data_IF_776768129938
#
_entry.id   IF_776768129938
#
_cell.length_a   1.000
_cell.length_b   1.000
_cell.length_c   1.000
_cell.angle_alpha   90.00
_cell.angle_beta   90.00
_cell.angle_gamma   90.00
#
_symmetry.space_group_name_H-M   'P 1'
#
loop_
_entity.id
_entity.type
_entity.pdbx_description
1 polymer ?
#
# COMPACT_ATOMS: atom_id res chain seq x y z
N UNK A 1 -38.31 -39.01 9.13
CA UNK A 1 -38.28 -37.43 9.55
C UNK A 1 -39.37 -36.36 9.14
N UNK A 2 -40.39 -35.73 10.20
CA UNK A 2 -41.60 -35.69 10.22
C UNK A 2 -41.75 -34.33 8.87
N UNK A 3 -42.52 -34.29 7.71
CA UNK A 3 -42.90 -33.39 7.19
C UNK A 3 -42.70 -31.92 7.46
N UNK A 4 -44.03 -31.70 8.50
CA UNK A 4 -44.17 -30.32 9.51
C UNK A 4 -42.57 -30.30 10.09
N UNK A 5 -41.42 -30.81 10.58
CA UNK A 5 -40.24 -30.80 10.88
C UNK A 5 -39.68 -30.14 9.62
N UNK A 6 -39.40 -30.79 8.57
CA UNK A 6 -38.59 -30.26 7.49
C UNK A 6 -39.20 -28.89 7.00
N UNK A 7 -40.32 -28.81 7.30
CA UNK A 7 -40.95 -27.26 6.78
C UNK A 7 -40.85 -26.08 7.39
N UNK A 8 -40.65 -26.45 8.39
CA UNK A 8 -40.23 -25.65 10.26
C UNK A 8 -38.70 -25.26 10.26
N UNK A 9 -37.56 -26.08 9.80
CA UNK A 9 -36.19 -26.18 9.51
C UNK A 9 -35.90 -25.33 7.72
N UNK A 10 -36.88 -25.59 7.02
CA UNK A 10 -36.61 -24.89 5.84
C UNK A 10 -37.28 -23.12 6.39
N UNK A 11 -37.64 -23.02 6.87
CA UNK A 11 -38.27 -21.42 7.16
C UNK A 11 -37.26 -21.11 7.95
N UNK A 12 -36.81 -22.23 8.78
CA UNK A 12 -35.21 -21.03 9.77
C UNK A 12 -34.36 -21.18 9.30
N UNK A 13 -33.87 -22.17 8.38
CA UNK A 13 -32.98 -22.19 7.24
C UNK A 13 -32.56 -20.64 6.17
N UNK A 14 -34.21 -20.39 5.54
CA UNK A 14 -34.34 -19.38 4.63
C UNK A 14 -34.23 -18.22 5.59
N UNK A 15 -34.55 -18.57 6.22
CA UNK A 15 -34.66 -16.64 7.65
C UNK A 15 -32.95 -16.39 8.00
N UNK A 16 -32.30 -17.36 8.25
CA UNK A 16 -30.65 -17.30 8.40
C UNK A 16 -29.94 -16.39 7.53
N UNK A 17 -30.25 -17.39 6.08
CA UNK A 17 -29.33 -17.21 4.75
C UNK A 17 -29.58 -15.54 4.63
N UNK A 18 -31.41 -15.42 4.59
CA UNK A 18 -31.41 -13.61 4.42
C UNK A 18 -30.61 -12.73 5.28
N UNK A 19 -30.78 -13.25 6.52
CA UNK A 19 -30.56 -12.54 7.92
C UNK A 19 -28.87 -12.49 7.56
N UNK A 20 -27.92 -13.66 7.11
CA UNK A 20 -26.74 -13.57 6.76
C UNK A 20 -26.28 -12.33 5.46
N UNK A 21 -27.09 -12.65 4.55
CA UNK A 21 -27.32 -11.98 3.49
C UNK A 21 -27.40 -10.33 3.61
N UNK A 22 -28.21 -10.19 4.47
CA UNK A 22 -28.25 -8.41 4.92
C UNK A 22 -27.15 -8.53 5.79
N UNK A 23 -26.72 -8.86 6.73
CA UNK A 23 -25.90 -8.46 7.48
C UNK A 23 -24.04 -8.67 6.80
N UNK A 24 -24.12 -9.39 6.02
CA UNK A 24 -22.97 -9.76 5.34
C UNK A 24 -22.80 -8.55 4.33
N UNK A 25 -23.90 -7.74 3.40
CA UNK A 25 -23.60 -6.68 2.88
C UNK A 25 -24.06 -5.24 3.66
N UNK A 26 -24.81 -5.40 4.90
CA UNK A 26 -24.54 -3.98 5.42
C UNK A 26 -23.02 -3.48 6.23
N UNK A 27 -22.45 -4.49 7.03
CA UNK A 27 -21.76 -4.35 7.84
C UNK A 27 -20.53 -3.80 6.45
N UNK A 28 -20.07 -3.95 5.19
CA UNK A 28 -19.24 -3.77 4.49
C UNK A 28 -19.21 -2.81 4.04
N UNK A 29 -20.78 -1.72 3.72
CA UNK A 29 -21.29 -0.89 3.11
C UNK A 29 -20.99 0.17 4.28
N UNK A 30 -21.54 -0.07 5.36
CA UNK A 30 -21.39 0.82 6.65
C UNK A 30 -19.88 1.22 7.46
N UNK A 31 -18.82 -0.22 7.11
CA UNK A 31 -17.36 0.46 6.93
C UNK A 31 -17.08 1.13 6.08
N UNK A 32 -17.67 0.82 4.68
CA UNK A 32 -17.21 1.64 3.58
C UNK A 32 -17.47 3.29 3.85
N UNK A 33 -18.89 3.60 4.23
CA UNK A 33 -19.43 4.75 4.45
C UNK A 33 -18.29 5.43 5.35
N UNK A 34 -18.11 5.15 6.66
CA UNK A 34 -17.60 5.66 7.77
C UNK A 34 -16.00 5.84 6.94
N UNK A 35 -15.97 5.29 6.54
CA UNK A 35 -14.30 5.35 5.61
C UNK A 35 -14.30 6.35 4.70
N UNK A 36 -15.16 6.74 4.06
CA UNK A 36 -15.11 7.84 3.22
C UNK A 36 -15.56 8.97 3.40
N UNK A 37 -16.56 9.13 4.91
CA UNK A 37 -16.36 10.09 5.39
C UNK A 37 -15.30 10.99 6.34
N UNK A 38 -14.17 9.68 6.54
CA UNK A 38 -13.29 9.95 7.58
C UNK A 38 -12.03 10.58 6.56
N UNK A 39 -12.18 9.80 5.59
CA UNK A 39 -10.84 10.30 4.43
C UNK A 39 -10.87 11.63 4.18
N UNK A 40 -11.52 12.89 4.45
CA UNK A 40 -11.43 14.15 4.37
C UNK A 40 -11.20 14.69 5.15
N UNK A 41 -11.61 14.12 6.63
CA UNK A 41 -10.69 15.13 7.73
C UNK A 41 -9.77 14.31 8.13
N UNK A 42 -9.54 13.44 7.71
CA UNK A 42 -8.08 13.01 7.48
C UNK A 42 -7.09 13.60 6.65
N UNK A 43 -7.17 14.20 5.61
CA UNK A 43 -6.80 14.59 4.98
C UNK A 43 -6.32 16.03 5.40
N UNK A 44 -7.25 16.37 5.97
CA UNK A 44 -6.72 17.64 6.51
C UNK A 44 -6.20 17.77 8.18
N UNK A 45 -5.63 16.42 8.56
CA UNK A 45 -5.43 15.91 9.69
C UNK A 45 -3.90 16.96 9.74
N UNK A 46 -3.72 17.94 10.85
CA UNK A 46 -2.27 18.86 11.54
C UNK A 46 -1.61 17.79 12.04
N UNK A 47 -2.00 17.15 13.16
CA UNK A 47 -1.67 15.85 13.56
C UNK A 47 -1.79 14.53 13.85
N UNK A 48 -0.77 13.72 14.28
CA UNK A 48 -1.64 12.50 14.61
C UNK A 48 -2.21 12.06 15.17
N UNK A 49 -3.12 12.46 16.45
CA UNK A 49 -4.54 12.56 17.10
C UNK A 49 -5.13 12.75 16.24
N UNK A 50 -5.61 14.34 15.27
CA UNK A 50 -6.30 14.35 14.06
C UNK A 50 -6.49 13.11 13.46
N UNK A 51 -5.28 12.74 12.62
CA UNK A 51 -5.03 11.36 11.81
C UNK A 51 -5.93 10.14 12.36
N UNK A 52 -5.46 9.89 13.56
CA UNK A 52 -5.97 8.49 14.35
C UNK A 52 -7.77 8.49 14.72
N UNK A 53 -7.90 9.68 15.00
CA UNK A 53 -9.21 10.07 15.69
C UNK A 53 -10.46 10.03 13.80
N UNK A 54 -9.39 10.57 13.18
CA UNK A 54 -10.35 9.91 11.27
C UNK A 54 -10.08 9.23 11.08
N UNK A 55 -9.65 7.84 11.07
CA UNK A 55 -9.47 6.61 10.28
C UNK A 55 -9.28 5.75 11.14
N UNK A 56 -9.42 5.80 12.36
CA UNK A 56 -9.27 4.26 13.59
C UNK A 56 -10.86 3.97 13.17
N UNK A 57 -12.06 5.11 13.10
CA UNK A 57 -13.23 4.41 13.25
C UNK A 57 -13.79 3.79 12.33
N UNK A 58 -12.99 3.85 10.99
CA UNK A 58 -13.49 3.19 9.84
C UNK A 58 -12.40 1.38 9.95
N UNK A 59 -11.45 1.23 10.45
CA UNK A 59 -10.37 0.22 10.41
C UNK A 59 -11.42 -0.12 11.93
N UNK A 60 -11.36 -0.30 12.77
CA UNK A 60 -11.98 -0.63 13.72
C UNK A 60 -13.47 -1.10 14.17
N UNK A 61 -14.46 -0.78 12.80
CA UNK A 61 -15.51 -0.97 12.50
C UNK A 61 -15.94 -2.27 12.20
N UNK A 62 -16.92 -3.19 12.88
CA UNK A 62 -16.85 -4.54 12.78
C UNK A 62 -17.10 -5.34 11.24
N UNK A 63 -16.49 -5.40 10.47
CA UNK A 63 -16.88 -6.38 8.85
C UNK A 63 -16.02 -7.60 8.94
N UNK A 64 -17.09 -8.56 7.98
CA UNK A 64 -16.15 -9.42 8.25
C UNK A 64 -15.05 -9.22 6.44
N UNK A 65 -15.44 -8.31 5.71
CA UNK A 65 -14.97 -8.45 4.31
C UNK A 65 -14.16 -7.09 4.68
N UNK A 66 -13.90 -6.89 3.85
CA UNK A 66 -13.05 -5.12 3.48
C UNK A 66 -11.96 -4.86 3.99
N UNK A 67 -11.74 -5.42 5.15
CA UNK A 67 -10.44 -4.94 6.05
C UNK A 67 -8.93 -4.72 5.42
N UNK A 68 -8.76 -5.51 4.48
CA UNK A 68 -7.41 -5.67 3.64
C UNK A 68 -7.36 -4.73 2.75
N UNK A 69 -8.41 -3.80 2.08
CA UNK A 69 -8.73 -2.67 0.79
C UNK A 69 -8.70 -1.55 2.08
N UNK A 70 -9.46 -1.66 3.27
CA UNK A 70 -9.27 -0.79 4.02
C UNK A 70 -8.00 0.02 4.54
N UNK A 71 -7.06 -1.19 4.92
CA UNK A 71 -5.61 -0.79 4.91
C UNK A 71 -4.93 0.13 4.07
N UNK A 72 -5.19 -1.01 2.82
CA UNK A 72 -4.28 -0.19 1.45
C UNK A 72 -4.83 1.22 1.42
N UNK A 73 -6.53 1.59 1.41
CA UNK A 73 -6.71 2.84 0.99
C UNK A 73 -6.10 3.67 2.15
N UNK A 74 -5.94 3.54 3.42
CA UNK A 74 -5.25 4.42 4.69
C UNK A 74 -3.81 4.37 4.22
N UNK A 75 -3.53 3.63 3.60
CA UNK A 75 -2.14 4.03 2.54
C UNK A 75 -1.88 5.40 1.71
N UNK A 76 -3.02 5.09 0.51
CA UNK A 76 -3.38 5.99 0.24
C UNK A 76 -3.73 7.76 0.99
N UNK A 77 -4.20 7.44 1.80
CA UNK A 77 -4.47 9.02 2.81
C UNK A 77 -3.10 9.35 3.60
N UNK A 78 -2.10 8.29 3.78
CA UNK A 78 -0.97 8.68 4.38
C UNK A 78 -0.14 8.82 2.92
N UNK A 79 -0.31 8.64 2.01
CA UNK A 79 0.19 9.31 0.89
C UNK A 79 0.23 10.75 0.51
N UNK A 80 -0.96 11.12 0.24
CA UNK A 80 -1.76 12.67 0.21
C UNK A 80 -1.24 13.05 1.63
N UNK A 81 -1.27 13.17 2.64
CA UNK A 81 -0.26 13.54 3.69
C UNK A 81 0.91 13.90 3.51
N UNK A 82 1.89 13.27 3.28
CA UNK A 82 3.05 12.87 2.49
C UNK A 82 3.30 13.77 1.53
N UNK A 83 2.61 14.07 0.41
CA UNK A 83 2.66 15.06 -0.41
C UNK A 83 2.34 16.00 -0.18
N UNK A 84 1.01 16.48 0.63
CA UNK A 84 0.96 17.91 0.96
C UNK A 84 1.64 18.26 2.41
N UNK A 85 1.71 17.48 3.48
CA UNK A 85 2.91 18.00 4.54
C UNK A 85 3.87 19.02 4.07
N UNK A 86 4.33 19.66 5.02
CA UNK A 86 5.56 20.64 4.65
C UNK A 86 6.62 19.69 5.11
N UNK A 87 7.80 19.88 4.15
CA UNK A 87 9.70 19.30 4.27
C UNK A 87 9.72 18.89 5.92
N UNK A 88 9.86 17.73 6.13
CA UNK A 88 10.21 16.93 7.48
C UNK A 88 9.29 17.34 8.61
N UNK A 89 8.25 17.13 8.20
CA UNK A 89 6.98 17.51 9.65
C UNK A 89 7.02 15.76 10.04
N UNK A 90 6.88 15.89 11.47
CA UNK A 90 6.82 14.56 12.56
C UNK A 90 5.46 13.72 11.98
N UNK A 91 4.95 14.76 11.56
CA UNK A 91 3.81 14.43 10.95
C UNK A 91 3.33 12.96 9.51
N UNK A 92 4.60 12.86 9.07
CA UNK A 92 5.36 12.17 8.35
C UNK A 92 5.37 10.39 8.64
N UNK A 93 6.00 10.63 9.90
CA UNK A 93 6.85 9.58 10.58
C UNK A 93 5.05 8.86 11.57
N UNK A 94 4.78 9.66 11.98
CA UNK A 94 3.69 9.32 12.67
C UNK A 94 2.43 8.57 11.83
N UNK A 95 2.03 8.99 10.72
CA UNK A 95 1.31 8.84 9.48
C UNK A 95 1.73 7.32 9.21
N UNK A 96 3.22 6.97 9.03
CA UNK A 96 3.88 5.83 8.57
C UNK A 96 3.75 4.80 9.65
N UNK A 97 4.31 5.17 10.82
CA UNK A 97 4.14 4.34 11.78
C UNK A 97 2.39 3.84 12.44
N UNK A 98 1.81 4.95 12.09
CA UNK A 98 0.34 4.04 12.46
C UNK A 98 -0.14 3.45 11.07
N UNK A 99 0.14 3.42 9.37
CA UNK A 99 -0.25 2.66 8.50
C UNK A 99 0.17 1.23 8.93
N UNK A 100 1.89 1.24 9.67
CA UNK A 100 2.64 0.24 10.11
C UNK A 100 1.85 -1.19 11.09
N UNK A 101 1.09 -0.35 12.15
CA UNK A 101 0.04 -1.26 13.10
C UNK A 101 -0.94 -2.28 12.18
N UNK A 102 -1.18 -1.58 11.41
CA UNK A 102 -2.16 -2.47 10.22
C UNK A 102 -1.22 -3.56 9.07
N UNK A 103 -0.18 -3.02 8.43
CA UNK A 103 0.29 -3.48 7.51
C UNK A 103 1.24 -4.45 8.40
N UNK A 104 1.91 -4.61 9.38
CA UNK A 104 2.56 -5.44 9.94
C UNK A 104 2.45 -6.49 10.28
N UNK A 105 1.22 -7.06 10.75
CA UNK A 105 0.12 -8.37 10.97
C UNK A 105 0.34 -9.09 9.32
N UNK A 106 -0.45 -8.41 8.48
CA UNK A 106 -0.36 -8.58 6.95
C UNK A 106 1.25 -9.08 6.72
N UNK A 107 1.86 -8.28 6.94
CA UNK A 107 3.25 -8.32 6.33
C UNK A 107 3.93 -9.84 7.02
N UNK A 108 4.07 -9.92 8.23
CA UNK A 108 4.46 -10.94 9.23
C UNK A 108 3.83 -12.30 8.46
N UNK A 109 2.56 -12.08 8.37
CA UNK A 109 1.86 -13.44 7.56
C UNK A 109 2.79 -13.95 6.54
N UNK A 110 3.13 -13.51 5.52
CA UNK A 110 4.03 -13.89 4.60
C UNK A 110 2.90 -14.00 3.51
N UNK A 111 1.99 -14.27 3.15
CA UNK A 111 0.85 -14.56 2.67
C UNK A 111 -0.49 -14.41 2.24
N UNK A 112 -0.90 -14.09 1.35
CA UNK A 112 -2.35 -13.25 1.38
C UNK A 112 -3.00 -13.13 -0.39
N UNK A 113 -3.98 -12.80 -0.78
CA UNK A 113 -4.03 -12.70 -1.91
C UNK A 113 -3.97 -11.17 -2.25
N UNK A 114 -3.23 -10.21 -1.43
CA UNK A 114 -3.15 -9.10 -1.48
C UNK A 114 -1.96 -8.77 -1.50
N UNK A 115 -1.05 -9.76 -0.81
CA UNK A 115 0.16 -9.60 -0.34
C UNK A 115 1.50 -8.62 -0.77
N UNK A 116 1.54 -9.22 -1.80
CA UNK A 116 2.65 -8.26 -3.17
C UNK A 116 2.23 -7.07 -3.40
N UNK A 117 0.82 -6.88 -3.31
CA UNK A 117 0.21 -5.14 -3.48
C UNK A 117 0.60 -4.90 -2.21
N UNK A 118 0.75 -5.06 -1.25
CA UNK A 118 0.86 -4.75 0.38
C UNK A 118 1.99 -4.43 0.26
N UNK A 119 3.09 -5.27 -0.04
CA UNK A 119 4.24 -5.09 -0.35
C UNK A 119 4.69 -3.28 -1.07
N UNK A 120 4.36 -3.88 -2.47
CA UNK A 120 4.72 -2.51 -3.42
C UNK A 120 3.97 -1.27 -2.83
N UNK A 121 2.57 -1.04 -1.97
CA UNK A 121 2.59 -0.02 -1.30
C UNK A 121 3.11 0.17 -0.35
N UNK A 122 3.44 -0.36 0.65
CA UNK A 122 4.68 0.41 1.64
C UNK A 122 6.22 0.97 0.88
N UNK A 123 6.26 -0.04 -0.25
CA UNK A 123 7.52 0.53 -0.76
C UNK A 123 7.57 2.14 -1.27
N UNK A 124 6.18 1.98 -2.14
CA UNK A 124 5.90 3.08 -2.65
C UNK A 124 5.69 4.70 -1.64
N UNK A 125 5.25 4.26 -0.60
CA UNK A 125 4.88 5.51 0.61
C UNK A 125 6.26 5.43 1.01
N UNK A 126 7.18 4.84 1.62
CA UNK A 126 8.32 5.14 1.66
C UNK A 126 9.17 6.10 0.68
N UNK A 127 8.80 5.49 -0.61
CA UNK A 127 9.96 6.00 -1.89
C UNK A 127 9.46 7.83 -1.43
N UNK A 128 8.08 8.00 -1.88
CA UNK A 128 7.46 9.00 -1.74
C UNK A 128 8.12 10.06 -0.39
N UNK A 129 8.12 9.45 0.80
CA UNK A 129 8.89 10.03 2.32
C UNK A 129 10.07 10.07 2.00
N UNK A 130 10.80 9.54 1.57
CA UNK A 130 12.27 10.04 0.73
C UNK A 130 12.40 11.01 0.14
N UNK A 131 11.70 11.17 -1.14
CA UNK A 131 11.43 12.29 -1.89
C UNK A 131 11.17 13.43 -1.28
N UNK A 132 10.54 13.43 0.00
CA UNK A 132 9.58 14.56 0.87
C UNK A 132 10.52 15.44 1.43
N UNK A 133 11.57 14.46 2.60
CA UNK A 133 12.04 14.42 3.55
C UNK A 133 13.38 14.54 3.59
N UNK A 134 14.12 13.56 1.88
CA UNK A 134 15.23 13.50 1.87
C UNK A 134 16.45 12.43 3.22
N UNK A 135 15.27 12.06 4.58
CA UNK A 135 15.98 10.98 4.94
C UNK A 135 16.02 9.89 4.66
N UNK A 136 17.41 9.26 4.77
CA UNK A 136 17.76 8.05 3.96
C UNK A 136 16.91 6.65 4.32
N UNK A 137 16.60 6.53 5.91
CA UNK A 137 15.68 5.77 6.61
C UNK A 137 14.67 5.12 5.61
N UNK A 138 13.70 6.31 4.65
CA UNK A 138 12.35 5.97 4.19
C UNK A 138 13.49 5.17 2.75
N UNK A 139 14.32 5.63 2.01
CA UNK A 139 14.90 5.33 0.62
C UNK A 139 15.37 3.37 1.40
N UNK A 140 15.75 3.25 2.29
CA UNK A 140 16.23 1.92 2.49
C UNK A 140 14.93 1.14 3.51
N UNK A 141 13.80 1.56 3.67
CA UNK A 141 12.33 0.79 3.66
C UNK A 141 12.03 0.69 2.28
N UNK A 142 12.08 1.53 1.64
CA UNK A 142 11.24 1.46 0.21
C UNK A 142 12.39 0.27 -0.67
N UNK A 143 13.23 0.41 -0.45
CA UNK A 143 14.09 -0.66 -1.01
C UNK A 143 13.65 -1.98 -0.63
N UNK A 144 14.23 -2.05 0.81
CA UNK A 144 13.87 -3.55 1.47
C UNK A 144 12.01 -3.94 1.26
N UNK A 145 11.42 -3.05 0.83
CA UNK A 145 10.03 -3.69 0.53
C UNK A 145 9.72 -4.12 -0.78
N UNK A 146 10.73 -3.10 -1.99
CA UNK A 146 10.38 -3.39 -3.04
C UNK A 146 11.35 -4.92 -3.67
N UNK A 147 12.41 -5.11 -2.76
CA UNK A 147 13.45 -6.08 -3.00
C UNK A 147 12.51 -7.69 -2.01
N UNK A 148 11.49 -7.49 -1.40
CA UNK A 148 10.52 -8.40 -0.59
C UNK A 148 9.70 -8.71 -1.86
N UNK A 149 9.57 -7.53 -2.14
CA UNK A 149 8.29 -7.77 -3.42
C UNK A 149 8.74 -8.67 -4.62
N UNK A 150 9.78 -7.99 -5.02
CA UNK A 150 10.89 -8.88 -6.08
C UNK A 150 10.97 -9.99 -5.74
N UNK A 151 11.41 -10.62 -4.40
CA UNK A 151 12.21 -12.10 -4.81
C UNK A 151 10.51 -13.11 -4.84
N UNK A 152 9.42 -12.33 -4.30
CA UNK A 152 7.93 -12.91 -4.93
C UNK A 152 7.92 -13.59 -6.20
N UNK A 153 7.67 -11.83 -6.62
CA UNK A 153 7.07 -11.35 -8.10
C UNK A 153 8.35 -10.70 -9.25
N UNK A 154 9.05 -12.14 -9.80
CA UNK A 154 10.40 -11.26 -10.38
C UNK A 154 9.94 -10.84 -11.27
N UNK A 155 8.83 -11.16 -11.75
CA UNK A 155 8.28 -10.40 -13.60
C UNK A 155 7.51 -9.46 -13.11
N UNK A 156 6.86 -9.18 -11.96
CA UNK A 156 5.82 -7.86 -11.61
C UNK A 156 6.56 -6.98 -12.05
N UNK A 157 5.55 -6.30 -12.89
CA UNK A 157 6.65 -4.84 -13.25
C UNK A 157 6.68 -3.57 -12.38
N UNK A 158 5.65 -3.88 -11.18
CA UNK A 158 5.74 -2.75 -10.14
C UNK A 158 7.00 -2.89 -9.25
N UNK A 159 7.25 -3.95 -9.39
CA UNK A 159 8.61 -3.78 -8.35
C UNK A 159 10.29 -3.43 -9.23
N UNK A 160 9.81 -4.24 -10.18
CA UNK A 160 11.23 -4.14 -11.38
C UNK A 160 11.36 -1.83 -11.70
N UNK A 161 10.21 -1.62 -11.78
CA UNK A 161 10.11 -0.15 -11.70
C UNK A 161 10.39 0.68 -10.77
N UNK A 162 9.89 -0.06 -9.00
CA UNK A 162 10.38 0.58 -8.15
C UNK A 162 11.48 0.27 -7.31
N UNK A 163 11.96 -0.55 -7.79
CA UNK A 163 13.54 -0.70 -7.61
C UNK A 163 14.40 -0.09 -8.62
N UNK A 164 14.01 0.12 -10.12
CA UNK A 164 15.04 1.13 -10.77
C UNK A 164 14.94 2.71 -10.28
N UNK A 165 14.11 3.40 -9.56
CA UNK A 165 13.46 4.43 -9.22
C UNK A 165 14.44 4.56 -7.82
N UNK A 166 14.20 3.65 -6.98
CA UNK A 166 14.66 3.54 -5.49
C UNK A 166 16.28 3.77 -5.24
N UNK A 167 16.95 2.98 -6.43
CA UNK A 167 18.60 2.79 -7.16
C UNK A 167 18.87 3.87 -7.53
N UNK A 168 18.13 4.08 -8.33
CA UNK A 168 18.76 5.68 -9.21
C UNK A 168 18.31 7.02 -7.83
N UNK A 169 17.31 6.89 -7.12
CA UNK A 169 17.17 8.08 -6.09
C UNK A 169 18.63 7.59 -4.68
N UNK A 170 19.01 6.56 -5.15
CA UNK A 170 20.23 6.14 -4.26
C UNK A 170 21.54 6.15 -4.53
N UNK A 171 21.67 6.30 -5.83
CA UNK A 171 23.03 6.58 -7.04
C UNK A 171 23.56 5.42 -7.17
N UNK A 172 22.63 3.74 -7.13
CA UNK A 172 23.51 3.04 -6.82
C UNK A 172 23.65 2.50 -8.68
N UNK A 173 24.74 2.72 -9.14
CA UNK A 173 25.27 2.93 -10.26
C UNK A 173 24.66 1.36 -10.97
N UNK A 174 25.28 0.12 -10.03
CA UNK A 174 25.42 -1.26 -10.38
C UNK A 174 24.48 -2.02 -10.33
N UNK A 175 23.18 -1.25 -9.24
CA UNK A 175 22.21 -2.07 -9.35
C UNK A 175 21.27 -1.26 -9.95
N UNK A 176 21.27 -0.73 -10.58
CA UNK A 176 20.16 0.71 -11.53
C UNK A 176 20.76 -0.21 -12.74
N UNK A 177 21.99 -0.92 -13.40
CA UNK A 177 22.63 -1.45 -14.85
C UNK A 177 21.11 -2.45 -14.64
N UNK A 178 21.47 -3.42 -13.51
CA UNK A 178 20.99 -4.86 -13.28
C UNK A 178 19.58 -4.67 -13.69
N UNK A 179 18.70 -4.04 -13.02
CA UNK A 179 17.57 -3.92 -12.93
C UNK A 179 17.25 -3.24 -14.53
N UNK A 180 17.35 -2.25 -15.20
CA UNK A 180 17.46 -1.91 -16.30
C UNK A 180 17.56 -2.74 -17.27
N UNK A 181 18.31 -3.74 -17.09
CA UNK A 181 18.82 -4.65 -18.38
C UNK A 181 17.72 -6.21 -17.93
N UNK A 182 16.91 -6.23 -16.99
CA UNK A 182 15.89 -7.00 -16.85
C UNK A 182 14.68 -6.39 -17.34
N UNK A 183 14.22 -5.39 -16.92
CA UNK A 183 13.59 -4.34 -17.79
C UNK A 183 13.10 -4.74 -19.63
N UNK A 184 14.27 -4.13 -19.98
CA UNK A 184 14.65 -4.66 -21.11
C UNK A 184 14.48 -5.90 -21.63
N UNK A 185 15.10 -6.58 -20.87
CA UNK A 185 14.75 -7.99 -21.44
C UNK A 185 12.97 -8.52 -21.41
N UNK A 186 11.99 -7.87 -20.55
CA UNK A 186 10.88 -8.27 -20.80
C UNK A 186 10.02 -7.26 -21.61
N UNK A 187 10.36 -6.36 -21.53
CA UNK A 187 9.67 -5.00 -22.44
C UNK A 187 11.00 -4.35 -23.31
N UNK A 188 11.63 -4.61 -24.40
CA UNK A 188 12.85 -4.58 -25.72
C UNK A 188 12.67 -2.91 -25.81
N UNK A 189 10.79 -2.79 -25.81
CA UNK A 189 10.50 -1.62 -26.33
C UNK A 189 10.07 0.18 -25.03
N UNK A 190 10.45 -0.31 -24.13
CA UNK A 190 10.37 0.35 -22.83
C UNK A 190 11.43 1.86 -23.15
N UNK A 191 10.90 2.80 -24.36
CA UNK A 191 11.89 4.03 -24.18
C UNK A 191 11.73 5.21 -23.24
N UNK A 192 10.95 5.02 -22.19
CA UNK A 192 10.61 5.77 -21.00
C UNK A 192 11.68 5.53 -20.28
N UNK A 193 11.82 4.24 -19.93
CA UNK A 193 12.77 3.38 -19.34
C UNK A 193 14.80 3.32 -19.60
N UNK A 194 14.63 3.49 -20.71
CA UNK A 194 15.90 4.00 -21.68
C UNK A 194 16.06 5.41 -21.28
N UNK A 195 15.39 6.29 -21.72
CA UNK A 195 15.23 7.69 -21.21
C UNK A 195 15.99 7.82 -19.94
N UNK A 196 15.06 7.30 -19.00
CA UNK A 196 15.42 7.46 -17.67
C UNK A 196 16.69 7.09 -17.16
N UNK A 197 17.05 5.93 -17.93
CA UNK A 197 18.70 5.34 -17.40
C UNK A 197 19.38 6.46 -18.04
N UNK A 198 19.83 6.48 -19.20
CA UNK A 198 20.55 7.36 -20.21
C UNK A 198 20.91 8.93 -18.70
N UNK A 199 19.74 9.44 -19.04
CA UNK A 199 19.67 10.85 -17.92
C UNK A 199 20.34 10.62 -16.83
N UNK A 200 20.32 9.44 -15.99
CA UNK A 200 20.54 9.10 -14.86
C UNK A 200 22.65 8.83 -14.98
N UNK A 201 22.97 7.97 -16.00
CA UNK A 201 24.36 7.66 -16.50
C UNK A 201 24.89 9.17 -17.19
N UNK A 202 24.48 9.94 -17.32
CA UNK A 202 24.96 11.00 -17.88
C UNK A 202 24.98 12.42 -16.60
N UNK A 203 24.39 11.82 -15.79
CA UNK A 203 24.06 12.75 -14.45
C UNK A 203 25.50 12.22 -13.20
N UNK A 204 25.66 10.79 -13.05
CA UNK A 204 26.62 9.89 -12.15
C UNK A 204 28.10 10.55 -13.30
N UNK A 205 28.19 10.37 -14.51
CA UNK A 205 29.38 10.98 -15.50
C UNK A 205 29.80 12.18 -15.19
N UNK A 206 28.74 13.14 -15.40
CA UNK A 206 29.07 14.74 -14.81
C UNK A 206 29.35 14.93 -13.17
N UNK A 207 28.54 13.99 -12.40
CA UNK A 207 29.58 14.17 -11.00
C UNK A 207 31.49 13.41 -10.59
N UNK A 208 31.31 12.69 -11.44
CA UNK A 208 32.33 11.73 -12.05
C UNK A 208 34.02 12.54 -12.74
N UNK A 209 33.27 13.99 -13.23
CA UNK A 209 34.20 14.65 -13.70
C UNK A 209 34.97 16.18 -12.91
#
# INVERSE_FOLDING_TARGET
MNDNLKKFLGVIVSAAIVAIGIYGNYLPLRKSQIYISSTREAYNAKTLADFEKAISPALDAPSPIGQSELVRNVATTVMGIIVNSDQNTPLIDASLKYALTYYDPLIARGKGLSFEQDLYILGLIYQRAYLKTQNPKYLESALYYYKEGYARGPKRPQFLYGLFDAYRLAGDVGNVDMIMSQILKEWPGDDAAKSAHAQFKNKVQEMNR
#
